data_IF_334807964922
#
_entry.id   IF_334807964922
#
_cell.length_a   1.000
_cell.length_b   1.000
_cell.length_c   1.000
_cell.angle_alpha   90.00
_cell.angle_beta   90.00
_cell.angle_gamma   90.00
#
_symmetry.space_group_name_H-M   'P 1'
#
loop_
_entity.id
_entity.type
_entity.pdbx_description
1 polymer ?
#
# COMPACT_ATOMS: atom_id res chain seq x y z
N UNK A 1 -63.36 -37.66 -19.19
CA UNK A 1 -63.22 -37.19 -17.87
C UNK A 1 -61.68 -37.41 -17.53
N UNK A 2 -61.21 -36.47 -17.27
CA UNK A 2 -59.54 -36.64 -17.36
C UNK A 2 -58.58 -35.83 -16.97
N UNK A 3 -58.62 -34.50 -18.14
CA UNK A 3 -57.47 -34.02 -18.31
C UNK A 3 -57.55 -32.45 -17.23
N UNK A 4 -58.58 -32.32 -16.85
CA UNK A 4 -59.25 -31.08 -16.11
C UNK A 4 -58.71 -31.18 -14.86
N UNK A 5 -58.23 -32.12 -13.97
CA UNK A 5 -58.13 -31.99 -12.38
C UNK A 5 -56.51 -32.02 -12.33
N UNK A 6 -55.67 -32.59 -13.19
CA UNK A 6 -54.17 -32.08 -12.91
C UNK A 6 -53.60 -31.05 -12.77
N UNK A 7 -54.41 -30.23 -13.56
CA UNK A 7 -53.61 -28.69 -13.89
C UNK A 7 -53.86 -27.66 -13.11
N UNK A 8 -54.79 -28.07 -12.71
CA UNK A 8 -55.41 -26.99 -11.08
C UNK A 8 -54.57 -27.60 -9.84
N UNK A 9 -53.97 -28.73 -9.21
CA UNK A 9 -53.31 -29.21 -8.42
C UNK A 9 -51.63 -28.36 -8.71
N UNK A 10 -51.28 -28.17 -9.75
CA UNK A 10 -49.76 -28.15 -10.12
C UNK A 10 -49.75 -26.14 -9.85
N UNK A 11 -50.44 -25.05 -10.17
CA UNK A 11 -50.64 -24.14 -10.06
C UNK A 11 -50.49 -23.67 -8.59
N UNK A 12 -51.09 -24.58 -8.04
CA UNK A 12 -51.74 -24.34 -6.16
C UNK A 12 -49.95 -24.22 -5.47
N UNK A 13 -49.29 -25.82 -5.81
CA UNK A 13 -47.94 -25.86 -5.66
C UNK A 13 -47.17 -24.64 -5.98
N UNK A 14 -46.75 -24.92 -7.59
CA UNK A 14 -46.15 -23.65 -7.91
C UNK A 14 -46.07 -22.09 -7.02
N UNK A 15 -47.21 -22.15 -6.41
CA UNK A 15 -47.41 -20.78 -5.93
C UNK A 15 -47.18 -20.61 -4.76
N UNK A 16 -46.93 -21.28 -4.10
CA UNK A 16 -46.84 -21.94 -2.64
C UNK A 16 -45.49 -22.00 -2.77
N UNK A 17 -44.54 -22.76 -2.95
CA UNK A 17 -43.20 -22.92 -3.63
C UNK A 17 -42.42 -20.94 -3.80
N UNK A 18 -43.56 -20.81 -5.00
CA UNK A 18 -42.88 -18.95 -5.12
C UNK A 18 -43.21 -18.21 -3.71
N UNK A 19 -44.22 -18.40 -3.24
CA UNK A 19 -43.94 -17.82 -1.48
C UNK A 19 -43.12 -18.14 -0.29
N UNK A 20 -42.97 -18.97 -0.35
CA UNK A 20 -41.43 -20.20 0.24
C UNK A 20 -40.25 -19.60 -0.25
N UNK A 21 -40.20 -19.38 -1.53
CA UNK A 21 -38.92 -18.92 -2.16
C UNK A 21 -39.01 -17.42 -1.98
N UNK A 22 -39.57 -16.84 -2.05
CA UNK A 22 -39.63 -15.34 -1.94
C UNK A 22 -39.73 -15.00 -0.52
N UNK A 23 -40.32 -15.99 0.55
CA UNK A 23 -40.07 -15.44 2.39
C UNK A 23 -38.23 -15.80 2.54
N UNK A 24 -37.89 -16.86 2.40
CA UNK A 24 -36.22 -17.39 1.95
C UNK A 24 -35.46 -15.82 1.65
N UNK A 25 -35.69 -15.21 0.39
CA UNK A 25 -34.80 -14.61 -0.19
C UNK A 25 -35.08 -13.21 0.56
N UNK A 26 -35.92 -12.73 1.31
CA UNK A 26 -36.71 -11.64 1.78
C UNK A 26 -35.95 -11.77 3.44
N UNK A 27 -35.52 -12.64 3.74
CA UNK A 27 -35.01 -12.75 4.90
C UNK A 27 -33.58 -12.66 5.00
N UNK A 28 -33.01 -13.32 3.54
CA UNK A 28 -31.45 -13.40 3.23
C UNK A 28 -31.00 -11.65 3.15
N UNK A 29 -31.65 -10.93 2.52
CA UNK A 29 -32.18 -9.51 1.96
C UNK A 29 -31.53 -9.06 2.97
N UNK A 30 -32.56 -9.23 4.16
CA UNK A 30 -32.87 -8.28 5.71
C UNK A 30 -31.38 -8.50 5.97
N UNK A 31 -30.93 -9.91 6.53
CA UNK A 31 -29.59 -10.52 6.96
C UNK A 31 -28.53 -9.84 6.67
N UNK A 32 -28.62 -9.75 5.21
CA UNK A 32 -27.29 -9.00 4.55
C UNK A 32 -27.66 -7.44 4.94
N UNK A 33 -28.22 -6.96 4.59
CA UNK A 33 -28.39 -5.38 5.04
C UNK A 33 -28.39 -5.19 5.99
N UNK A 34 -28.48 -6.25 7.41
CA UNK A 34 -28.25 -5.72 8.76
C UNK A 34 -26.85 -6.04 9.07
N UNK A 35 -25.93 -6.92 8.12
CA UNK A 35 -24.64 -7.01 7.95
C UNK A 35 -24.01 -5.73 7.54
N UNK A 36 -24.31 -5.64 6.14
CA UNK A 36 -23.85 -4.45 5.62
C UNK A 36 -24.16 -2.84 6.65
N UNK A 37 -25.10 -3.14 7.34
CA UNK A 37 -25.44 -1.53 7.95
C UNK A 37 -24.38 -1.65 9.38
N UNK A 38 -24.25 -2.83 10.15
CA UNK A 38 -23.15 -2.89 10.64
C UNK A 38 -21.55 -2.79 10.64
N UNK A 39 -21.40 -3.05 9.31
CA UNK A 39 -20.36 -3.23 8.68
C UNK A 39 -19.72 -1.47 8.50
N UNK A 40 -20.69 -1.06 7.75
CA UNK A 40 -20.58 0.72 7.63
C UNK A 40 -20.68 1.38 8.55
N UNK A 41 -21.33 0.51 10.06
CA UNK A 41 -20.85 1.79 11.04
C UNK A 41 -19.73 1.32 11.90
N UNK A 42 -19.11 0.18 11.71
CA UNK A 42 -17.92 -0.55 12.72
C UNK A 42 -16.74 0.53 11.57
N UNK A 43 -16.71 0.86 10.11
CA UNK A 43 -15.84 1.38 9.58
C UNK A 43 -16.65 3.03 9.48
N UNK A 44 -17.87 3.61 10.28
CA UNK A 44 -17.61 4.83 10.53
C UNK A 44 -17.03 4.95 11.79
N UNK A 45 -17.00 4.01 12.71
CA UNK A 45 -16.55 4.36 14.15
C UNK A 45 -15.09 3.63 14.37
N UNK A 46 -14.53 3.44 13.37
CA UNK A 46 -12.76 3.32 13.48
C UNK A 46 -12.29 4.32 12.70
N UNK A 47 -11.72 5.00 13.73
CA UNK A 47 -10.45 6.04 12.94
C UNK A 47 -9.87 5.47 12.31
N UNK A 48 -9.38 5.68 10.67
CA UNK A 48 -8.84 4.97 10.11
C UNK A 48 -7.14 4.97 10.87
N UNK A 49 -6.61 4.35 10.57
CA UNK A 49 -5.21 4.61 11.63
C UNK A 49 -4.57 5.21 10.52
N UNK A 50 -4.49 6.67 10.85
CA UNK A 50 -3.06 7.71 10.72
C UNK A 50 -2.30 7.11 10.87
N UNK A 51 -1.44 7.19 9.75
CA UNK A 51 -0.09 7.14 9.35
C UNK A 51 0.72 8.26 10.45
N UNK A 52 1.71 7.54 11.39
CA UNK A 52 2.24 8.34 12.37
C UNK A 52 2.89 9.27 11.43
N UNK A 53 2.73 10.70 12.26
CA UNK A 53 3.68 11.91 11.51
C UNK A 53 4.80 11.70 10.56
N UNK A 54 5.18 12.26 9.24
CA UNK A 54 5.97 12.08 9.12
C UNK A 54 6.33 10.12 8.47
N UNK A 55 5.65 9.35 8.09
CA UNK A 55 5.50 8.38 8.03
C UNK A 55 5.97 8.36 6.15
N UNK A 56 5.48 8.81 5.32
CA UNK A 56 5.47 9.24 4.01
C UNK A 56 6.92 9.74 3.25
N UNK A 57 7.34 11.35 4.53
CA UNK A 57 8.24 11.60 4.20
C UNK A 57 9.74 10.49 4.75
N UNK A 58 9.69 9.60 5.67
CA UNK A 58 10.65 8.66 6.37
C UNK A 58 10.74 7.61 5.08
N UNK A 59 9.33 7.41 4.63
CA UNK A 59 9.31 6.22 3.35
C UNK A 59 9.97 6.41 2.08
N UNK A 60 9.71 7.78 1.69
CA UNK A 60 10.50 8.63 0.55
C UNK A 60 11.68 8.63 0.83
N UNK A 61 12.55 9.07 2.02
CA UNK A 61 13.50 9.31 2.64
C UNK A 61 14.60 7.74 2.54
N UNK A 62 13.90 6.61 2.85
CA UNK A 62 14.42 5.34 3.22
C UNK A 62 14.69 5.05 1.26
N UNK A 63 14.01 5.22 0.42
CA UNK A 63 14.32 4.58 -0.85
C UNK A 63 14.95 5.24 -1.29
N UNK A 64 15.64 6.57 -1.32
CA UNK A 64 16.22 7.51 -1.65
C UNK A 64 17.28 6.79 -1.06
N UNK A 65 17.82 6.65 0.44
CA UNK A 65 19.20 5.73 0.80
C UNK A 65 19.34 4.43 -0.16
N UNK A 66 18.43 3.81 0.01
CA UNK A 66 18.72 2.56 -0.93
C UNK A 66 18.87 2.72 -1.79
N UNK A 67 17.98 3.92 -3.11
CA UNK A 67 18.79 3.86 -4.35
C UNK A 67 20.21 4.33 -4.75
N UNK A 68 20.59 5.75 -3.54
CA UNK A 68 21.55 6.27 -3.49
C UNK A 68 22.21 5.30 -3.49
N UNK A 69 22.68 4.08 -2.05
CA UNK A 69 23.66 3.45 -1.81
C UNK A 69 24.07 2.28 -2.80
N UNK A 70 22.43 1.81 -3.70
CA UNK A 70 22.98 1.06 -4.52
C UNK A 70 23.66 1.65 -5.71
N UNK A 71 23.45 2.97 -5.80
CA UNK A 71 24.14 3.81 -7.11
C UNK A 71 25.31 4.17 -6.69
N UNK A 72 26.23 4.25 -5.32
CA UNK A 72 27.38 4.25 -5.29
C UNK A 72 28.12 2.94 -5.08
N UNK A 73 27.78 2.20 -4.11
CA UNK A 73 28.14 0.86 -4.93
C UNK A 73 28.20 0.31 -6.43
N UNK A 74 26.88 0.43 -6.96
CA UNK A 74 27.20 0.14 -8.50
C UNK A 74 28.76 1.14 -9.36
N UNK A 75 28.43 1.99 -8.85
CA UNK A 75 30.16 2.71 -9.67
C UNK A 75 31.19 2.65 -8.99
N UNK A 76 30.72 1.91 -7.79
CA UNK A 76 32.61 1.50 -7.47
C UNK A 76 32.79 -0.07 -8.12
N UNK A 77 31.73 -0.58 -8.05
CA UNK A 77 32.24 -1.96 -8.93
C UNK A 77 32.44 -1.67 -10.14
N UNK A 78 31.96 -0.72 -10.70
CA UNK A 78 31.95 -0.75 -12.19
C UNK A 78 33.08 0.20 -12.38
N UNK A 79 34.24 1.04 -11.57
CA UNK A 79 35.53 1.60 -11.22
C UNK A 79 36.49 0.61 -11.52
N UNK A 80 37.02 0.66 -12.41
CA UNK A 80 38.77 0.51 -12.18
C UNK A 80 39.55 0.19 -10.88
N UNK A 81 39.27 1.33 -10.41
CA UNK A 81 40.24 1.02 -8.83
C UNK A 81 39.50 0.96 -7.51
N UNK A 82 37.83 0.15 -8.00
CA UNK A 82 36.67 -0.27 -6.96
C UNK A 82 37.00 1.26 -5.93
N UNK A 83 37.00 2.34 -6.84
CA UNK A 83 36.50 3.79 -6.06
C UNK A 83 34.96 4.02 -5.90
N UNK A 84 34.33 4.75 -5.16
CA UNK A 84 33.44 5.59 -4.88
C UNK A 84 33.53 7.01 -5.88
N UNK A 85 32.46 7.52 -6.72
CA UNK A 85 32.28 8.86 -7.38
C UNK A 85 32.82 9.81 -6.45
N UNK A 86 33.41 10.91 -7.19
CA UNK A 86 33.85 12.41 -6.65
C UNK A 86 32.40 13.11 -6.22
N UNK A 87 32.28 14.44 -6.06
CA UNK A 87 30.75 14.85 -5.86
C UNK A 87 30.63 15.55 -7.21
N UNK A 88 31.39 15.52 -8.29
CA UNK A 88 31.39 16.33 -9.69
C UNK A 88 30.30 14.92 -10.54
N UNK A 89 30.93 13.68 -10.18
CA UNK A 89 30.62 12.11 -10.81
C UNK A 89 29.74 12.12 -10.28
N UNK A 90 28.82 11.90 -9.11
CA UNK A 90 27.67 11.42 -8.64
C UNK A 90 26.50 12.19 -9.35
N UNK A 91 25.82 11.63 -9.87
CA UNK A 91 24.63 11.93 -10.41
C UNK A 91 23.56 11.12 -9.33
N UNK A 92 22.53 11.97 -8.68
CA UNK A 92 21.71 11.37 -7.85
C UNK A 92 20.25 10.72 -8.51
N UNK A 93 20.04 9.59 -8.05
CA UNK A 93 18.95 9.01 -8.40
C UNK A 93 17.48 9.35 -8.56
N UNK A 94 16.50 9.41 -9.20
CA UNK A 94 15.55 10.50 -8.84
C UNK A 94 14.91 9.42 -7.97
N UNK A 95 14.81 9.08 -7.61
CA UNK A 95 14.13 9.05 -6.16
C UNK A 95 15.01 9.97 -4.95
N UNK A 96 15.72 10.17 -4.91
CA UNK A 96 16.47 11.49 -4.21
C UNK A 96 16.25 13.08 -5.00
N UNK A 97 15.71 13.70 -5.79
CA UNK A 97 15.43 15.15 -6.64
C UNK A 97 14.99 15.41 -5.35
N UNK A 98 13.89 15.33 -4.63
CA UNK A 98 13.18 16.10 -3.50
C UNK A 98 13.87 15.75 -2.14
N UNK A 99 14.87 14.99 -1.90
CA UNK A 99 15.30 15.17 -0.67
C UNK A 99 16.69 15.77 -0.67
N UNK A 100 16.42 16.04 0.81
CA UNK A 100 17.87 16.61 1.32
C UNK A 100 18.77 15.97 1.89
N UNK A 101 19.54 15.53 0.98
CA UNK A 101 20.66 14.74 1.44
C UNK A 101 21.89 15.25 1.55
N UNK A 102 22.41 15.23 2.95
CA UNK A 102 23.56 15.86 4.08
C UNK A 102 24.69 14.86 3.89
N UNK A 103 25.79 15.08 2.85
CA UNK A 103 27.04 14.30 2.82
C UNK A 103 27.59 14.62 4.35
N UNK A 104 28.34 13.49 5.00
CA UNK A 104 28.75 13.54 6.33
C UNK A 104 30.50 13.09 5.77
N UNK A 105 30.54 12.08 4.72
CA UNK A 105 31.52 11.65 4.12
C UNK A 105 31.56 11.04 2.36
N UNK A 106 31.78 11.65 1.54
CA UNK A 106 32.50 11.19 0.12
C UNK A 106 33.66 10.93 -0.04
N UNK A 107 34.52 10.22 -0.04
CA UNK A 107 35.60 9.62 -0.47
C UNK A 107 35.93 8.46 -1.41
N UNK A 108 37.03 8.44 -1.91
CA UNK A 108 37.26 7.61 -2.79
C UNK A 108 37.13 6.04 -2.54
N UNK A 109 36.97 5.95 -1.36
CA UNK A 109 37.13 4.23 -0.46
C UNK A 109 35.40 4.00 0.37
N UNK A 110 35.39 5.52 0.58
CA UNK A 110 34.28 5.42 2.02
C UNK A 110 33.58 6.54 1.41
N UNK A 111 31.85 6.10 2.30
CA UNK A 111 30.53 7.19 2.25
C UNK A 111 29.77 7.20 3.50
N UNK A 112 29.21 7.87 4.06
CA UNK A 112 28.36 8.49 4.37
C UNK A 112 27.51 9.68 4.45
N UNK A 113 25.77 9.05 4.60
CA UNK A 113 25.10 10.55 4.25
C UNK A 113 24.47 10.24 5.51
N UNK A 114 23.13 11.74 5.08
CA UNK A 114 22.13 11.36 6.03
C UNK A 114 20.80 12.18 5.32
N UNK A 115 19.73 11.56 5.36
CA UNK A 115 18.43 12.45 4.60
C UNK A 115 17.85 13.17 5.81
N UNK A 116 17.39 14.20 5.98
CA UNK A 116 16.82 15.00 6.66
C UNK A 116 15.44 15.66 6.04
N UNK A 117 14.44 15.88 7.08
CA UNK A 117 13.41 16.50 7.06
C UNK A 117 13.47 18.20 6.42
N UNK A 118 13.17 19.25 6.76
CA UNK A 118 12.83 20.55 6.05
C UNK A 118 13.54 21.37 7.59
N UNK A 119 13.00 20.93 8.64
CA UNK A 119 13.70 21.22 9.51
C UNK A 119 15.49 20.81 10.39
N UNK A 120 15.56 20.01 8.98
CA UNK A 120 17.06 19.71 9.97
C UNK A 120 17.09 18.15 10.98
N UNK A 121 15.68 17.37 11.04
CA UNK A 121 15.35 16.31 11.76
C UNK A 121 16.04 14.97 10.78
N UNK A 122 17.05 14.45 11.41
CA UNK A 122 17.45 13.11 10.39
C UNK A 122 16.56 12.00 10.16
N UNK A 123 15.87 11.55 8.79
CA UNK A 123 14.90 11.16 8.22
C UNK A 123 15.90 9.33 8.20
N UNK A 124 16.74 9.63 7.77
CA UNK A 124 17.33 7.98 7.47
C UNK A 124 19.18 8.49 7.53
N UNK A 125 19.68 7.15 7.52
CA UNK A 125 21.30 7.66 7.18
C UNK A 125 21.43 6.51 6.52
N UNK A 126 22.73 6.84 5.46
CA UNK A 126 23.56 5.46 4.82
C UNK A 126 25.01 5.63 4.89
N UNK A 127 25.39 4.67 4.68
CA UNK A 127 27.13 4.49 4.94
C UNK A 127 27.53 3.37 4.25
N UNK A 128 28.52 2.83 3.72
CA UNK A 128 29.42 2.34 3.25
C UNK A 128 31.27 1.97 3.51
N UNK A 129 31.66 1.02 3.54
CA UNK A 129 33.19 1.18 3.73
C UNK A 129 33.72 2.16 2.62
#
# INVERSE_FOLDING_TARGET
>A
MGFLVLSLGLAGCQDRQARSDNARLTARISALEQQVNRLQQAQAETPAPTAPDGFMARAAAQNCANDLSRTLETYRRDSIDDSYPTPARLMLPDSCIDQRVQWLTLTAQAYAFALTDENGGVLVRGSGP
#
